data_IF_342262924167
#
_entry.id   IF_342262924167
#
_cell.length_a   1.000
_cell.length_b   1.000
_cell.length_c   1.000
_cell.angle_alpha   90.00
_cell.angle_beta   90.00
_cell.angle_gamma   90.00
#
_symmetry.space_group_name_H-M   'P 1'
#
loop_
_entity.id
_entity.type
_entity.pdbx_description
1 polymer ?
#
# COMPACT_ATOMS: atom_id res chain seq x y z
N UNK A 1 -15.93 68.98 21.35
CA UNK A 1 -15.93 67.73 22.71
C UNK A 1 -16.37 66.31 22.44
N UNK A 2 -14.87 65.59 22.04
CA UNK A 2 -14.98 64.02 21.46
C UNK A 2 -16.01 63.26 22.18
N UNK A 3 -17.05 62.77 21.65
CA UNK A 3 -17.82 61.89 22.66
C UNK A 3 -17.33 60.43 23.05
N UNK A 4 -17.32 60.16 24.51
CA UNK A 4 -16.92 59.31 24.88
C UNK A 4 -17.79 57.88 24.35
N UNK A 5 -17.25 56.90 23.24
CA UNK A 5 -18.26 55.61 23.10
C UNK A 5 -17.47 55.12 24.12
N UNK A 6 -18.55 54.36 25.10
CA UNK A 6 -18.14 53.28 25.61
C UNK A 6 -18.07 51.95 25.10
N UNK A 7 -16.75 51.73 24.12
CA UNK A 7 -17.13 50.51 24.02
C UNK A 7 -17.14 49.36 25.02
N UNK A 8 -17.66 48.74 25.55
CA UNK A 8 -17.99 47.77 26.26
C UNK A 8 -16.63 46.63 25.93
N UNK A 9 -15.82 46.38 26.79
CA UNK A 9 -14.47 45.92 26.14
C UNK A 9 -14.93 44.19 26.50
N UNK A 10 -15.17 43.78 25.54
CA UNK A 10 -15.43 42.29 25.17
C UNK A 10 -14.49 41.58 25.60
N UNK A 11 -14.79 40.92 26.59
CA UNK A 11 -14.13 39.89 27.41
C UNK A 11 -14.20 38.62 26.45
N UNK A 12 -13.11 38.36 25.93
CA UNK A 12 -13.27 36.74 25.68
C UNK A 12 -12.21 35.83 26.08
N UNK A 13 -13.31 34.50 26.25
CA UNK A 13 -12.29 33.24 27.68
C UNK A 13 -11.46 32.78 26.74
N UNK A 14 -10.30 32.59 27.22
CA UNK A 14 -9.51 31.85 26.11
C UNK A 14 -9.56 30.12 27.22
N UNK A 15 -9.23 29.34 26.58
CA UNK A 15 -8.79 29.05 25.49
C UNK A 15 -10.36 28.28 24.62
N UNK A 16 -11.38 28.80 25.05
CA UNK A 16 -12.91 28.35 23.94
C UNK A 16 -13.53 29.65 23.23
N UNK A 17 -12.69 30.92 23.34
CA UNK A 17 -13.06 31.35 21.80
C UNK A 17 -12.04 31.44 20.96
N UNK A 18 -11.28 30.52 20.58
CA UNK A 18 -9.93 30.35 19.92
C UNK A 18 -10.27 28.77 19.26
N UNK A 19 -11.19 28.09 20.19
CA UNK A 19 -11.33 26.89 20.05
C UNK A 19 -13.09 26.85 18.89
N UNK A 20 -13.08 26.11 17.69
CA UNK A 20 -14.00 25.85 16.94
C UNK A 20 -15.29 25.07 18.40
N UNK A 21 -16.70 25.70 18.05
CA UNK A 21 -17.71 24.97 18.71
C UNK A 21 -18.48 24.34 18.27
N UNK A 22 -19.19 23.17 18.75
CA UNK A 22 -19.78 22.30 18.08
C UNK A 22 -21.38 22.23 18.45
N UNK A 23 -22.30 22.61 17.06
CA UNK A 23 -23.79 22.81 17.46
C UNK A 23 -24.39 21.36 18.35
N UNK A 24 -25.75 21.43 18.87
CA UNK A 24 -26.77 20.54 18.79
C UNK A 24 -26.53 19.93 17.98
N UNK A 25 -27.28 20.66 16.47
CA UNK A 25 -27.39 19.19 15.20
C UNK A 25 -25.37 18.53 15.13
N UNK A 26 -24.07 18.80 15.95
CA UNK A 26 -23.14 18.37 15.28
C UNK A 26 -22.37 18.81 14.68
N UNK A 27 -23.06 19.82 14.16
CA UNK A 27 -22.11 20.97 13.44
C UNK A 27 -20.87 21.77 14.06
N UNK A 28 -20.10 21.74 13.17
CA UNK A 28 -18.71 22.50 13.58
C UNK A 28 -18.69 24.24 13.18
N UNK A 29 -18.97 25.39 13.98
CA UNK A 29 -18.77 26.72 13.94
C UNK A 29 -17.32 26.77 13.73
N UNK A 30 -16.88 28.10 12.96
CA UNK A 30 -15.37 28.89 13.42
C UNK A 30 -15.49 29.14 14.65
N UNK A 31 -14.17 29.55 15.04
CA UNK A 31 -13.75 30.14 16.35
C UNK A 31 -14.35 31.46 16.41
N UNK A 32 -14.85 32.13 17.82
CA UNK A 32 -14.88 33.16 18.21
C UNK A 32 -14.00 34.45 17.83
N UNK A 33 -12.83 33.67 17.70
CA UNK A 33 -11.61 34.79 17.83
C UNK A 33 -10.78 33.79 16.29
N UNK A 34 -10.70 34.94 15.26
CA UNK A 34 -9.93 34.47 13.97
C UNK A 34 -8.39 34.22 14.09
N UNK A 35 -8.08 33.23 13.15
CA UNK A 35 -6.20 32.63 13.46
C UNK A 35 -5.28 33.69 13.73
N UNK A 36 -6.06 34.87 13.28
CA UNK A 36 -4.97 36.41 13.28
C UNK A 36 -4.90 36.64 14.92
N UNK A 37 -5.93 36.84 15.60
CA UNK A 37 -6.17 37.22 16.75
C UNK A 37 -5.66 36.39 17.89
N UNK A 38 -5.94 34.71 17.50
CA UNK A 38 -5.40 33.73 18.36
C UNK A 38 -3.74 34.30 18.03
N UNK A 39 -2.67 34.34 17.02
CA UNK A 39 -1.80 34.74 16.75
C UNK A 39 -0.89 35.76 17.55
N UNK A 40 -1.79 36.84 17.72
CA UNK A 40 -1.67 38.04 18.37
C UNK A 40 -1.20 37.91 20.06
N UNK A 41 -2.28 37.25 20.16
CA UNK A 41 -2.70 36.69 21.80
C UNK A 41 -1.28 35.79 22.26
N UNK A 42 -0.73 34.91 21.59
CA UNK A 42 0.12 33.71 21.47
C UNK A 42 1.30 34.61 21.65
N UNK A 43 1.54 35.76 20.23
CA UNK A 43 2.65 36.60 20.68
C UNK A 43 2.61 37.78 21.86
N UNK A 44 2.01 38.14 22.62
CA UNK A 44 1.84 38.59 23.61
C UNK A 44 2.44 37.84 24.76
N UNK A 45 1.73 36.39 25.13
CA UNK A 45 2.15 35.74 26.16
C UNK A 45 3.79 34.94 25.57
N UNK A 46 4.28 35.13 24.21
CA UNK A 46 5.73 34.97 24.34
C UNK A 46 6.47 36.33 24.36
N UNK A 47 5.90 37.30 24.27
CA UNK A 47 6.51 38.87 24.88
C UNK A 47 6.95 39.01 26.36
N UNK A 48 6.17 37.55 26.99
CA UNK A 48 6.55 37.91 28.46
C UNK A 48 6.38 36.96 29.15
N UNK A 49 7.67 35.53 28.04
CA UNK A 49 8.07 34.53 29.17
C UNK A 49 7.43 33.69 29.55
N UNK A 50 5.62 33.44 28.65
CA UNK A 50 4.71 33.09 29.37
C UNK A 50 4.45 31.32 28.31
N UNK A 51 4.41 30.70 28.82
CA UNK A 51 4.23 29.41 28.01
C UNK A 51 2.86 29.54 27.20
N UNK A 52 3.14 28.68 25.86
CA UNK A 52 1.24 28.50 25.58
C UNK A 52 1.03 27.35 25.39
N UNK A 53 0.23 27.44 26.95
CA UNK A 53 -0.30 25.66 26.81
C UNK A 53 -1.19 24.69 25.87
N UNK A 54 -1.78 25.57 25.37
CA UNK A 54 -3.22 25.59 24.77
C UNK A 54 -2.83 25.02 23.40
N UNK A 55 -1.20 24.31 23.06
CA UNK A 55 -0.91 23.91 21.91
C UNK A 55 -1.43 22.19 22.19
N UNK A 56 -1.80 21.75 20.99
CA UNK A 56 -2.19 19.99 21.40
C UNK A 56 -1.21 19.12 21.86
N UNK A 57 -0.07 19.66 21.43
CA UNK A 57 1.34 18.42 21.81
C UNK A 57 2.24 19.46 23.01
N UNK A 58 1.74 20.08 23.87
CA UNK A 58 2.63 20.89 24.34
C UNK A 58 3.62 19.84 25.34
N UNK A 59 2.63 18.95 26.22
CA UNK A 59 3.51 18.32 26.93
C UNK A 59 4.28 16.90 26.15
N UNK A 60 3.59 16.68 24.76
CA UNK A 60 4.26 15.82 24.08
C UNK A 60 5.00 15.67 23.22
N UNK A 61 5.64 17.30 22.51
CA UNK A 61 6.15 17.49 21.57
C UNK A 61 5.97 17.41 20.49
N UNK A 62 6.82 18.09 19.41
CA UNK A 62 6.13 18.47 17.81
C UNK A 62 7.25 17.58 17.54
N UNK A 63 7.12 16.13 17.03
CA UNK A 63 7.39 15.69 15.51
C UNK A 63 7.57 16.42 14.58
N UNK A 64 8.97 17.10 13.97
CA UNK A 64 8.59 17.90 12.89
C UNK A 64 8.26 16.47 11.37
N UNK A 65 7.80 16.84 10.59
CA UNK A 65 7.57 15.87 9.31
C UNK A 65 8.71 15.56 8.68
N UNK A 66 9.98 16.21 8.94
CA UNK A 66 11.46 16.13 8.45
C UNK A 66 12.32 15.31 9.65
N UNK A 67 11.69 14.95 10.56
CA UNK A 67 11.97 13.75 11.43
C UNK A 67 11.49 12.63 11.32
N UNK A 68 10.59 12.75 10.76
CA UNK A 68 10.04 11.17 10.30
C UNK A 68 10.94 10.46 8.93
N UNK A 69 11.30 9.09 9.35
CA UNK A 69 11.93 8.37 8.27
C UNK A 69 11.55 8.37 6.96
N UNK A 70 12.44 8.80 5.85
CA UNK A 70 12.42 9.50 4.24
C UNK A 70 11.48 7.90 3.49
N UNK A 71 10.57 8.06 3.30
CA UNK A 71 9.97 7.21 2.02
C UNK A 71 10.94 7.19 1.12
N UNK A 72 11.49 6.51 0.98
CA UNK A 72 12.35 6.26 -0.81
C UNK A 72 11.62 5.93 -1.92
N UNK A 73 12.06 6.25 -2.87
CA UNK A 73 11.34 6.18 -4.01
C UNK A 73 10.85 4.77 -4.39
N UNK A 74 9.72 4.73 -5.09
CA UNK A 74 8.89 3.36 -5.15
C UNK A 74 9.59 2.56 -5.65
N UNK A 75 10.16 2.88 -7.13
CA UNK A 75 11.48 1.93 -7.63
C UNK A 75 12.28 0.83 -6.90
N UNK A 76 13.14 1.61 -5.22
CA UNK A 76 13.95 0.90 -4.66
C UNK A 76 13.25 -0.55 -3.65
N UNK A 77 11.68 -0.27 -3.29
CA UNK A 77 10.94 -0.99 -2.76
C UNK A 77 10.71 -2.31 -4.30
N UNK A 78 10.45 -1.99 -5.35
CA UNK A 78 10.12 -3.14 -6.39
C UNK A 78 11.54 -3.56 -6.55
N UNK A 79 12.38 -3.09 -6.78
CA UNK A 79 13.39 -3.88 -7.38
C UNK A 79 13.51 -5.39 -6.85
N UNK A 80 13.94 -5.18 -5.31
CA UNK A 80 14.26 -6.59 -4.72
C UNK A 80 13.01 -8.01 -5.39
N UNK A 81 11.88 -7.03 -4.86
CA UNK A 81 10.66 -8.19 -5.52
C UNK A 81 10.81 -8.40 -7.02
N UNK A 82 11.18 -7.54 -8.16
CA UNK A 82 11.32 -7.89 -9.11
C UNK A 82 12.88 -8.90 -9.77
N UNK A 83 13.50 -9.15 -8.56
CA UNK A 83 14.64 -9.94 -8.49
C UNK A 83 14.49 -11.22 -7.94
N UNK A 84 13.82 -11.10 -7.05
CA UNK A 84 13.08 -12.26 -6.51
C UNK A 84 12.62 -13.47 -7.93
N UNK A 85 11.39 -12.51 -8.04
CA UNK A 85 10.41 -12.85 -9.33
C UNK A 85 11.56 -13.59 -10.24
N UNK A 86 12.74 -12.94 -10.90
CA UNK A 86 13.52 -13.28 -11.81
C UNK A 86 14.37 -14.28 -11.80
N UNK A 87 14.58 -14.59 -10.47
CA UNK A 87 15.77 -15.77 -9.71
C UNK A 87 14.61 -17.00 -9.77
N UNK A 88 13.18 -16.98 -9.43
CA UNK A 88 12.65 -17.87 -9.59
C UNK A 88 12.19 -18.22 -11.25
N UNK A 89 11.97 -17.61 -11.78
CA UNK A 89 12.15 -17.58 -13.52
C UNK A 89 13.25 -18.48 -14.15
N UNK A 90 14.33 -17.47 -13.87
CA UNK A 90 15.77 -18.64 -13.98
C UNK A 90 15.71 -19.55 -13.36
N UNK A 91 15.96 -20.67 -12.48
CA UNK A 91 15.60 -22.01 -12.16
C UNK A 91 14.39 -22.62 -13.01
N UNK A 92 13.40 -21.85 -13.53
CA UNK A 92 12.44 -22.60 -13.95
C UNK A 92 12.39 -22.93 -15.10
N UNK A 93 13.84 -22.27 -15.75
CA UNK A 93 13.80 -21.61 -17.73
C UNK A 93 14.23 -23.66 -17.91
N UNK A 94 15.35 -24.07 -17.46
CA UNK A 94 15.64 -25.10 -17.97
C UNK A 94 14.25 -26.04 -18.47
N UNK A 95 13.20 -26.28 -17.13
CA UNK A 95 12.16 -27.45 -17.57
C UNK A 95 11.02 -26.50 -18.61
N UNK A 96 10.59 -25.60 -18.82
CA UNK A 96 9.97 -24.76 -19.87
C UNK A 96 10.70 -24.73 -21.18
N UNK A 97 12.22 -24.83 -21.11
CA UNK A 97 12.95 -25.56 -23.09
C UNK A 97 12.56 -27.05 -22.89
N UNK A 98 12.64 -27.84 -21.95
CA UNK A 98 12.52 -29.50 -22.14
C UNK A 98 10.90 -29.75 -22.34
N UNK A 99 9.83 -29.24 -22.04
CA UNK A 99 8.46 -28.92 -22.33
C UNK A 99 8.03 -28.07 -23.51
N UNK A 100 8.70 -27.30 -23.72
CA UNK A 100 8.89 -26.84 -25.19
C UNK A 100 9.44 -27.95 -26.69
N UNK A 101 10.86 -28.29 -26.39
CA UNK A 101 11.31 -29.44 -27.06
C UNK A 101 10.26 -30.46 -27.20
N UNK A 102 9.58 -30.90 -26.29
CA UNK A 102 8.64 -32.24 -26.05
C UNK A 102 7.50 -31.72 -26.99
N UNK A 103 6.61 -30.32 -27.11
CA UNK A 103 5.82 -29.79 -27.32
C UNK A 103 6.25 -29.89 -29.02
N UNK A 104 7.66 -29.43 -29.66
CA UNK A 104 8.32 -29.58 -30.58
C UNK A 104 7.95 -30.71 -31.40
N UNK A 105 8.32 -32.28 -30.64
CA UNK A 105 8.81 -32.89 -31.14
C UNK A 105 7.09 -33.63 -31.19
N UNK A 106 6.11 -33.52 -30.50
CA UNK A 106 4.87 -34.32 -30.81
C UNK A 106 3.73 -33.17 -31.85
N UNK A 107 4.69 -32.30 -31.97
CA UNK A 107 3.99 -31.37 -33.02
C UNK A 107 4.45 -31.98 -34.63
N UNK A 108 5.80 -32.51 -34.39
CA UNK A 108 6.14 -33.04 -36.07
C UNK A 108 5.19 -34.02 -36.71
N UNK A 109 5.04 -33.56 -37.85
CA UNK A 109 4.12 -34.82 -38.81
C UNK A 109 4.98 -35.53 -38.67
N UNK A 110 4.52 -37.06 -38.56
CA UNK A 110 4.99 -38.34 -38.27
C UNK A 110 5.15 -38.70 -39.75
N UNK A 111 6.71 -39.31 -40.12
CA UNK A 111 6.65 -39.85 -41.95
C UNK A 111 6.09 -41.04 -41.68
N UNK A 112 5.69 -41.44 -42.87
CA UNK A 112 5.28 -42.70 -43.04
C UNK A 112 5.12 -43.70 -42.30
N UNK A 113 6.29 -44.16 -42.48
CA UNK A 113 6.96 -45.44 -41.87
C UNK A 113 6.24 -45.46 -39.91
N UNK A 114 6.58 -44.16 -39.64
CA UNK A 114 6.42 -43.59 -38.26
C UNK A 114 4.82 -43.25 -37.52
N UNK A 115 3.66 -43.55 -38.99
CA UNK A 115 2.66 -43.43 -38.91
C UNK A 115 2.04 -44.97 -39.17
N UNK A 116 2.61 -45.57 -39.83
CA UNK A 116 2.27 -47.05 -39.85
C UNK A 116 2.70 -48.04 -38.32
N UNK A 117 3.49 -47.78 -37.71
CA UNK A 117 4.40 -48.17 -36.84
C UNK A 117 2.89 -47.35 -35.50
N UNK A 118 2.94 -46.49 -35.62
CA UNK A 118 1.32 -45.44 -34.34
C UNK A 118 0.52 -46.42 -34.86
N UNK A 119 0.00 -46.55 -35.89
CA UNK A 119 -1.12 -47.11 -36.22
C UNK A 119 -1.33 -48.21 -35.83
N UNK A 120 -0.59 -49.61 -35.95
CA UNK A 120 -0.21 -50.89 -36.17
C UNK A 120 -0.29 -51.15 -34.43
N UNK A 121 0.54 -50.25 -33.59
CA UNK A 121 1.34 -50.18 -32.34
C UNK A 121 -0.04 -50.82 -31.66
N UNK A 122 -1.15 -50.02 -31.78
CA UNK A 122 -2.04 -50.56 -30.54
C UNK A 122 -3.02 -51.65 -31.18
N UNK A 123 -2.79 -52.28 -32.47
CA UNK A 123 -3.29 -53.68 -33.10
C UNK A 123 -2.72 -54.77 -32.42
N UNK A 124 -1.10 -54.66 -32.57
CA UNK A 124 -0.17 -55.38 -32.15
C UNK A 124 0.22 -55.51 -30.63
N UNK A 125 0.18 -54.83 -30.15
CA UNK A 125 0.63 -54.49 -28.42
C UNK A 125 -1.07 -55.40 -27.94
N UNK A 126 -2.13 -55.27 -28.07
CA UNK A 126 -3.33 -55.83 -27.92
C UNK A 126 -3.61 -57.58 -28.10
N UNK A 127 -1.98 -57.76 -29.32
CA UNK A 127 -2.04 -59.28 -29.70
C UNK A 127 -1.35 -60.36 -29.02
N UNK A 128 -0.01 -59.40 -28.55
CA UNK A 128 1.32 -59.63 -27.78
C UNK A 128 0.97 -59.79 -26.26
N UNK A 129 0.24 -58.45 -25.60
CA UNK A 129 -0.05 -58.49 -24.08
C UNK A 129 -0.82 -60.14 -23.80
N UNK A 130 -0.23 -60.80 -23.46
CA UNK A 130 -0.43 -62.02 -22.91
C UNK A 130 -1.34 -61.45 -21.64
N UNK A 131 -3.04 -61.53 -21.54
CA UNK A 131 -3.48 -61.53 -20.45
C UNK A 131 -2.31 -62.67 -19.68
N UNK A 132 -2.18 -61.58 -18.64
CA UNK A 132 -1.61 -62.70 -17.02
C UNK A 132 -3.35 -63.25 -16.68
N UNK A 133 -3.66 -64.57 -16.80
CA UNK A 133 -4.97 -64.99 -16.21
C UNK A 133 -3.92 -65.41 -14.63
N UNK A 134 -4.78 -65.21 -13.84
CA UNK A 134 -4.04 -65.45 -12.11
C UNK A 134 -2.55 -64.98 -11.83
N UNK A 135 -2.82 -64.14 -10.92
CA UNK A 135 -2.14 -64.36 -9.78
C UNK A 135 -3.41 -64.11 -8.62
N UNK A 136 -3.64 -65.33 -8.19
CA UNK A 136 -4.36 -65.67 -6.80
C UNK A 136 -3.09 -65.03 -6.18
N UNK A 137 -2.79 -63.84 -5.16
CA UNK A 137 -2.61 -63.78 -3.89
C UNK A 137 -2.38 -62.37 -3.48
#
# INVERSE_FOLDING_TARGET
MPGTYNLAVKSYDIPYAILPTKDELGMFHPPILSGRYKADIEKQYYMHDLPWVWHKNFYTGTSHFCDNMVIGKKKWYRKEQQNEKMKESMKKINNLVLEYREECKNKKRYNFLEKVVNTLGDEIAHKYIRKIKNIYL
#
